data_IF_379350423168
#
_entry.id   IF_379350423168
#
_cell.length_a   1.000
_cell.length_b   1.000
_cell.length_c   1.000
_cell.angle_alpha   90.00
_cell.angle_beta   90.00
_cell.angle_gamma   90.00
#
_symmetry.space_group_name_H-M   'P 1'
#
loop_
_entity.id
_entity.type
_entity.pdbx_description
1 polymer ?
#
# COMPACT_ATOMS: atom_id res chain seq x y z
N UNK A 1 45.63 -19.28 -13.33
CA UNK A 1 44.50 -19.73 -12.88
C UNK A 1 44.29 -19.29 -11.59
N UNK A 2 43.45 -17.48 -11.80
CA UNK A 2 42.93 -17.01 -11.08
C UNK A 2 41.99 -15.99 -11.50
N UNK A 3 41.48 -16.15 -13.10
CA UNK A 3 40.56 -15.47 -13.59
C UNK A 3 38.95 -16.14 -13.70
N UNK A 4 39.00 -16.95 -12.91
CA UNK A 4 37.33 -17.67 -13.22
C UNK A 4 36.54 -17.72 -11.81
N UNK A 5 36.79 -17.38 -10.95
CA UNK A 5 35.93 -15.98 -9.90
C UNK A 5 35.87 -15.32 -9.47
N UNK A 6 35.60 -14.37 -10.33
CA UNK A 6 34.96 -12.72 -10.72
C UNK A 6 34.01 -12.53 -10.93
N UNK A 7 32.56 -13.91 -10.92
CA UNK A 7 31.27 -13.39 -12.30
C UNK A 7 30.40 -14.08 -11.65
N UNK A 8 30.68 -14.80 -10.44
CA UNK A 8 29.29 -15.28 -9.88
C UNK A 8 28.43 -14.26 -9.28
N UNK A 9 28.50 -12.85 -9.66
CA UNK A 9 27.54 -11.92 -9.75
C UNK A 9 26.25 -12.79 -10.08
N UNK A 10 25.25 -13.26 -8.65
CA UNK A 10 24.38 -14.22 -8.15
C UNK A 10 22.49 -13.33 -9.10
N UNK A 11 22.77 -13.51 -10.11
CA UNK A 11 21.81 -13.03 -10.93
C UNK A 11 20.93 -13.70 -10.13
N UNK A 12 19.96 -12.91 -9.53
CA UNK A 12 18.94 -13.72 -8.93
C UNK A 12 17.98 -14.18 -10.12
N UNK A 13 17.34 -15.20 -9.86
CA UNK A 13 16.41 -15.91 -11.18
C UNK A 13 15.58 -14.66 -11.66
N UNK A 14 14.93 -14.58 -13.03
CA UNK A 14 14.33 -13.48 -13.31
C UNK A 14 12.85 -13.38 -12.91
N UNK A 15 12.32 -14.74 -12.35
CA UNK A 15 11.14 -14.69 -11.96
C UNK A 15 10.90 -13.82 -10.26
N UNK A 16 12.28 -13.75 -9.82
CA UNK A 16 12.36 -12.86 -8.11
C UNK A 16 11.67 -11.27 -8.45
N UNK A 17 13.25 -10.91 -9.64
CA UNK A 17 13.19 -9.83 -9.99
C UNK A 17 11.69 -9.26 -10.49
N UNK A 18 10.77 -10.34 -11.54
CA UNK A 18 9.40 -9.75 -11.57
C UNK A 18 8.40 -9.65 -10.69
N UNK A 19 8.91 -10.67 -9.33
CA UNK A 19 7.63 -10.28 -8.33
C UNK A 19 8.00 -9.33 -7.26
N UNK A 20 9.38 -8.65 -6.96
CA UNK A 20 9.91 -7.60 -6.14
C UNK A 20 8.92 -6.08 -7.22
N UNK A 21 9.00 -6.25 -8.37
CA UNK A 21 8.92 -5.10 -9.36
C UNK A 21 7.38 -5.14 -8.82
N UNK A 22 6.19 -6.00 -9.14
CA UNK A 22 5.39 -6.28 -9.02
C UNK A 22 4.62 -5.91 -7.68
N UNK A 23 5.36 -6.18 -6.55
CA UNK A 23 5.11 -6.47 -5.13
C UNK A 23 5.46 -4.40 -4.70
N UNK A 24 6.30 -3.72 -5.26
CA UNK A 24 6.46 -2.16 -5.37
C UNK A 24 5.67 -1.53 -5.99
N UNK A 25 4.87 -2.32 -7.03
CA UNK A 25 4.25 -1.32 -7.92
C UNK A 25 2.86 -1.25 -7.04
N UNK A 26 2.31 -2.59 -6.74
CA UNK A 26 1.43 -2.33 -4.95
C UNK A 26 1.19 -1.75 -3.84
N UNK A 27 2.76 -1.43 -3.38
CA UNK A 27 3.07 -0.75 -2.47
C UNK A 27 2.82 0.18 -2.60
N UNK A 28 3.48 0.95 -3.86
CA UNK A 28 3.27 2.40 -4.42
C UNK A 28 1.25 2.65 -4.56
N UNK A 29 0.55 1.74 -5.47
CA UNK A 29 -0.62 1.90 -5.38
C UNK A 29 -1.31 2.08 -4.29
N UNK A 30 -1.16 1.20 -3.05
CA UNK A 30 -1.48 1.45 -1.70
C UNK A 30 -1.45 2.76 -1.19
N UNK A 31 -0.30 3.02 -1.53
CA UNK A 31 -0.02 4.54 -0.74
C UNK A 31 -0.54 5.99 -1.29
N UNK A 32 -0.87 5.66 -3.48
CA UNK A 32 -1.53 6.33 -4.17
C UNK A 32 -2.83 6.52 -3.84
N UNK A 33 -3.61 5.25 -3.63
CA UNK A 33 -5.11 5.14 -3.04
C UNK A 33 -5.18 5.86 -1.71
N UNK A 34 -4.47 5.63 -1.28
CA UNK A 34 -4.45 6.30 0.36
C UNK A 34 -4.55 8.02 -0.09
N UNK A 35 -3.42 8.33 -0.14
CA UNK A 35 -3.33 9.74 -0.45
C UNK A 35 -4.47 10.27 -1.20
N UNK A 36 -4.96 9.81 -2.30
CA UNK A 36 -6.04 10.20 -2.94
C UNK A 36 -7.22 10.36 -2.53
N UNK A 37 -7.84 9.15 -1.72
CA UNK A 37 -9.22 9.10 -0.85
C UNK A 37 -8.92 9.95 0.45
N UNK A 38 -7.89 10.51 0.86
CA UNK A 38 -7.94 12.12 1.74
C UNK A 38 -7.74 12.78 1.49
N UNK A 39 -7.43 13.14 0.54
CA UNK A 39 -7.21 14.51 -0.67
C UNK A 39 -8.76 14.49 -1.23
N UNK A 40 -9.32 13.68 -1.93
CA UNK A 40 -10.97 13.59 -2.39
C UNK A 40 -11.70 13.88 -1.32
N UNK A 41 -11.42 13.41 -0.05
CA UNK A 41 -12.17 13.79 1.55
C UNK A 41 -12.38 14.88 1.97
N UNK A 42 -10.85 15.42 1.76
CA UNK A 42 -10.77 16.67 2.27
C UNK A 42 -11.54 17.66 1.46
N UNK A 43 -11.09 17.29 0.13
CA UNK A 43 -11.82 18.62 -0.95
C UNK A 43 -13.42 18.44 -1.25
N UNK A 44 -13.90 17.33 -0.56
CA UNK A 44 -15.12 17.03 -1.53
C UNK A 44 -16.44 17.76 -1.21
N UNK A 45 -16.26 18.77 -0.62
CA UNK A 45 -17.02 20.06 -0.61
C UNK A 45 -16.64 20.94 -2.01
N UNK A 46 -15.80 21.34 -1.74
CA UNK A 46 -15.19 22.30 -3.23
C UNK A 46 -15.49 21.68 -4.46
N UNK A 47 -14.90 20.14 -4.51
CA UNK A 47 -15.01 19.28 -5.60
C UNK A 47 -16.31 19.13 -6.32
N UNK A 48 -17.31 18.35 -4.90
CA UNK A 48 -18.10 17.85 -5.48
C UNK A 48 -19.57 18.15 -4.69
N UNK A 49 -19.47 19.16 -4.08
CA UNK A 49 -20.72 19.77 -3.32
C UNK A 49 -20.95 18.88 -2.22
N UNK A 50 -20.32 18.38 -1.62
CA UNK A 50 -20.68 16.98 -0.55
C UNK A 50 -20.79 17.80 0.44
N UNK A 51 -21.47 18.22 1.47
CA UNK A 51 -21.71 19.14 2.08
C UNK A 51 -21.16 18.30 3.80
N UNK A 52 -20.28 18.99 4.36
CA UNK A 52 -19.90 18.16 5.85
C UNK A 52 -21.15 18.23 6.65
N UNK A 53 -21.96 17.88 6.77
CA UNK A 53 -23.42 17.98 7.69
C UNK A 53 -24.69 17.69 6.97
N UNK A 54 -24.98 17.47 5.26
CA UNK A 54 -25.98 16.62 5.11
C UNK A 54 -25.57 14.90 4.87
N UNK A 55 -26.52 14.72 5.80
CA UNK A 55 -26.74 12.73 5.82
C UNK A 55 -26.65 12.44 4.28
N UNK A 56 -27.50 12.15 3.92
CA UNK A 56 -27.36 11.43 2.13
C UNK A 56 -26.06 11.71 1.65
N UNK A 57 -25.58 12.70 1.61
CA UNK A 57 -24.46 13.42 0.50
C UNK A 57 -23.51 12.26 1.23
N UNK A 58 -23.06 12.70 2.88
CA UNK A 58 -21.79 11.75 3.63
C UNK A 58 -21.83 10.67 3.35
N UNK A 59 -23.25 9.71 3.41
CA UNK A 59 -23.55 8.31 3.59
C UNK A 59 -22.73 7.67 2.41
N UNK A 60 -23.95 8.34 0.81
CA UNK A 60 -23.69 7.61 -0.08
C UNK A 60 -21.96 7.92 -1.00
N UNK A 61 -21.27 9.20 -0.60
CA UNK A 61 -20.13 9.18 -0.80
C UNK A 61 -18.92 8.24 0.20
N UNK A 62 -19.42 8.19 0.93
CA UNK A 62 -19.00 6.45 2.16
C UNK A 62 -18.58 5.69 1.41
N UNK A 63 -20.00 5.29 1.33
CA UNK A 63 -20.14 3.83 0.86
C UNK A 63 -19.63 3.56 -0.71
N UNK A 64 -19.94 4.65 -1.42
CA UNK A 64 -19.63 4.72 -2.82
C UNK A 64 -18.27 4.68 -2.88
N UNK A 65 -16.96 5.59 -2.57
CA UNK A 65 -16.10 5.85 -2.50
C UNK A 65 -15.27 5.70 -1.50
N UNK A 66 -15.39 6.14 -0.38
CA UNK A 66 -14.15 6.32 0.42
C UNK A 66 -13.89 4.92 1.29
N UNK A 67 -14.99 4.43 1.72
CA UNK A 67 -14.92 2.99 1.95
C UNK A 67 -14.10 1.88 1.05
N UNK A 68 -14.49 1.38 0.14
CA UNK A 68 -13.68 0.72 -1.07
C UNK A 68 -12.78 1.14 -1.19
N UNK A 69 -12.02 2.46 -1.32
CA UNK A 69 -10.64 2.48 -1.80
C UNK A 69 -10.20 2.42 -0.77
N UNK A 70 -10.35 2.77 0.44
CA UNK A 70 -9.92 2.14 1.87
C UNK A 70 -9.61 0.66 2.06
N UNK A 71 -10.79 0.46 1.75
CA UNK A 71 -10.36 -1.60 1.84
C UNK A 71 -9.45 -1.61 0.67
N UNK A 72 -9.34 -1.11 -0.85
CA UNK A 72 -8.14 -1.45 -1.88
C UNK A 72 -7.19 -0.73 -1.20
N UNK A 73 -7.02 0.33 -0.64
CA UNK A 73 -5.30 0.72 -0.34
C UNK A 73 -5.31 -0.75 0.78
N UNK A 74 -5.77 -0.70 2.15
CA UNK A 74 -5.17 -1.49 3.06
C UNK A 74 -4.98 -2.83 2.81
N UNK A 75 -6.21 -3.59 1.48
CA UNK A 75 -5.95 -5.10 1.44
C UNK A 75 -4.72 -4.87 -0.17
N UNK A 76 -4.19 -4.11 -0.35
CA UNK A 76 -2.92 -3.70 -1.67
C UNK A 76 -1.76 -4.14 0.00
N UNK A 77 -1.66 -2.90 1.24
CA UNK A 77 -1.35 -2.81 2.42
C UNK A 77 -0.57 -4.15 2.66
N UNK A 78 -1.58 -5.20 3.19
CA UNK A 78 -1.63 -6.50 3.79
C UNK A 78 -0.83 -7.47 2.40
N UNK A 79 -1.38 -7.66 1.47
CA UNK A 79 -1.03 -8.15 0.48
C UNK A 79 0.75 -8.18 0.19
N UNK A 80 1.27 -6.84 0.27
CA UNK A 80 2.31 -6.77 0.34
C UNK A 80 3.72 -6.91 1.41
N UNK A 81 2.65 -6.95 2.62
CA UNK A 81 3.29 -7.53 3.62
C UNK A 81 3.81 -8.51 3.87
N UNK A 82 2.43 -9.25 3.76
CA UNK A 82 2.42 -10.89 3.62
C UNK A 82 3.49 -11.29 2.79
N UNK A 83 3.72 -10.54 1.26
CA UNK A 83 4.50 -11.17 0.12
C UNK A 83 5.82 -11.33 0.58
N UNK A 84 6.09 -9.84 1.59
CA UNK A 84 7.46 -9.57 1.82
C UNK A 84 8.16 -10.55 3.17
N UNK A 85 6.87 -10.90 3.95
CA UNK A 85 7.37 -11.98 5.10
C UNK A 85 7.79 -13.18 4.12
N UNK A 86 6.66 -13.65 3.49
CA UNK A 86 7.24 -15.08 2.80
C UNK A 86 8.01 -15.54 2.03
N UNK A 87 8.65 -13.99 1.61
CA UNK A 87 10.21 -14.11 0.39
C UNK A 87 11.19 -13.72 1.27
N UNK A 88 11.12 -13.33 2.67
CA UNK A 88 11.91 -12.98 3.51
C UNK A 88 13.46 -13.61 3.51
N UNK A 89 13.58 -14.90 3.38
CA UNK A 89 14.76 -15.07 3.57
C UNK A 89 15.24 -15.18 1.89
N UNK A 90 14.35 -14.77 0.70
CA UNK A 90 15.18 -15.24 -0.67
C UNK A 90 14.89 -13.81 -0.98
N UNK A 91 14.64 -12.56 -0.48
CA UNK A 91 14.88 -11.36 -1.21
C UNK A 91 16.83 -11.13 0.11
N UNK A 92 17.71 -10.75 -0.63
CA UNK A 92 18.38 -10.58 0.32
C UNK A 92 18.72 -9.30 0.22
N UNK A 93 17.91 -8.39 -0.15
CA UNK A 93 18.32 -6.89 -0.21
C UNK A 93 17.38 -5.77 0.82
N UNK A 94 18.19 -5.99 2.16
CA UNK A 94 17.48 -5.64 3.60
C UNK A 94 16.65 -4.31 3.21
N UNK A 95 16.95 -3.20 2.73
CA UNK A 95 16.48 -1.60 2.00
C UNK A 95 15.33 -1.79 1.91
N UNK A 96 15.14 -2.79 0.60
CA UNK A 96 14.10 -3.06 -0.21
C UNK A 96 13.11 -3.52 0.79
N UNK A 97 12.96 -4.57 1.75
CA UNK A 97 11.96 -5.10 2.38
C UNK A 97 11.41 -3.62 3.10
N UNK A 98 12.09 -3.10 4.08
CA UNK A 98 12.10 -2.10 4.78
C UNK A 98 10.98 -0.92 4.05
N UNK A 99 12.03 -0.45 3.13
CA UNK A 99 11.07 0.38 1.90
C UNK A 99 9.21 -0.22 1.66
N UNK A 100 9.26 -1.52 1.33
CA UNK A 100 7.94 -1.65 1.03
C UNK A 100 7.21 -2.21 2.11
N UNK A 101 7.43 -2.37 3.42
CA UNK A 101 6.65 -2.32 4.71
C UNK A 101 6.45 -1.18 5.29
N UNK A 102 7.36 0.11 4.88
CA UNK A 102 6.91 1.79 5.79
C UNK A 102 5.83 2.05 4.79
N UNK A 103 6.10 1.55 3.25
CA UNK A 103 5.44 2.22 1.76
C UNK A 103 3.90 1.79 2.80
N UNK A 104 3.69 0.25 3.02
CA UNK A 104 2.47 -0.42 3.52
C UNK A 104 1.82 0.05 4.40
N UNK A 105 2.39 0.63 5.77
CA UNK A 105 2.34 1.08 7.09
C UNK A 105 1.24 2.21 7.20
N UNK A 106 1.53 3.24 6.17
CA UNK A 106 0.30 4.62 6.16
C UNK A 106 -1.15 4.40 6.38
N UNK A 107 -1.39 2.66 4.87
CA UNK A 107 -3.01 2.53 4.70
C UNK A 107 -3.36 1.53 5.83
N UNK A 108 -2.52 0.56 6.99
CA UNK A 108 -2.80 -0.09 7.71
C UNK A 108 -2.97 0.74 8.81
N UNK A 109 -2.56 1.65 9.40
CA UNK A 109 -2.12 2.59 10.43
C UNK A 109 -3.37 3.58 10.64
N UNK A 110 -4.05 4.21 9.26
CA UNK A 110 -4.93 5.11 9.33
C UNK A 110 -6.28 4.16 9.07
N UNK A 111 -6.09 2.95 8.96
CA UNK A 111 -7.11 2.29 8.93
C UNK A 111 -7.95 1.90 10.47
N UNK A 112 -6.56 1.24 11.35
CA UNK A 112 -6.33 0.80 12.75
C UNK A 112 -7.06 1.99 13.34
N UNK A 113 -6.34 3.28 13.33
CA UNK A 113 -6.83 4.33 13.73
C UNK A 113 -8.58 4.56 13.43
N UNK A 114 -8.55 4.51 12.44
CA UNK A 114 -10.40 4.66 12.21
C UNK A 114 -11.34 3.74 13.15
N UNK A 115 -10.71 2.10 13.27
CA UNK A 115 -11.07 1.01 13.98
C UNK A 115 -10.95 1.51 15.06
N UNK A 116 -10.55 1.33 15.59
CA UNK A 116 -9.70 2.20 17.14
C UNK A 116 -11.26 3.62 17.63
N UNK A 117 -11.53 4.23 16.72
CA UNK A 117 -12.04 5.94 17.27
C UNK A 117 -13.57 5.02 16.70
N UNK A 118 -13.67 3.87 16.16
CA UNK A 118 -15.30 3.35 16.15
C UNK A 118 -15.66 3.06 17.29
N UNK A 119 -14.68 1.97 17.91
CA UNK A 119 -14.81 0.71 18.88
C UNK A 119 -14.63 1.75 20.72
N UNK A 120 -13.44 2.92 20.31
CA UNK A 120 -13.43 3.23 22.07
C UNK A 120 -13.83 5.05 21.73
#
# INVERSE_FOLDING_TARGET
MYTFFQTAKLKLPQRHIKKIKWTTRMAVASLTILIFTLLVNEFREPLLGIKKGYAPHNFSFNIMFFLPSMLAAVGFGFAVIGRTIKHWKTWTDLNKKWTLIILSIPAIGYWTFILIRIFI
#
